data_IF_381458080687
#
_entry.id   IF_381458080687
#
_cell.length_a   1.000
_cell.length_b   1.000
_cell.length_c   1.000
_cell.angle_alpha   90.00
_cell.angle_beta   90.00
_cell.angle_gamma   90.00
#
_symmetry.space_group_name_H-M   'P 1'
#
loop_
_entity.id
_entity.type
_entity.pdbx_description
1 polymer ?
#
# COMPACT_ATOMS: atom_id res chain seq x y z
N UNK A 1 -32.08 17.36 -65.34
CA UNK A 1 -32.34 15.54 -65.47
C UNK A 1 -32.10 14.67 -64.88
N UNK A 2 -32.57 13.78 -64.61
CA UNK A 2 -32.81 12.61 -63.58
C UNK A 2 -31.62 11.85 -64.40
N UNK A 3 -31.14 10.87 -63.65
CA UNK A 3 -31.85 9.83 -62.59
C UNK A 3 -31.30 9.20 -61.42
N UNK A 4 -32.10 8.66 -60.44
CA UNK A 4 -31.46 7.80 -59.14
C UNK A 4 -31.63 6.34 -60.03
N UNK A 5 -30.75 5.55 -59.47
CA UNK A 5 -31.30 4.24 -58.90
C UNK A 5 -30.73 3.61 -57.56
N UNK A 6 -31.73 2.95 -56.94
CA UNK A 6 -32.21 1.93 -56.36
C UNK A 6 -30.73 1.38 -55.22
N UNK A 7 -30.90 1.29 -53.76
CA UNK A 7 -30.99 0.15 -53.06
C UNK A 7 -30.44 -0.88 -53.18
N UNK A 8 -29.87 -1.20 -52.47
CA UNK A 8 -29.32 -3.08 -52.13
C UNK A 8 -29.54 -2.80 -50.65
N UNK A 9 -30.45 -3.92 -49.18
CA UNK A 9 -29.95 -4.07 -47.97
C UNK A 9 -28.74 -4.86 -48.09
N UNK A 10 -27.92 -5.33 -47.10
CA UNK A 10 -27.12 -6.51 -46.44
C UNK A 10 -26.74 -6.54 -45.34
N UNK A 11 -27.62 -7.21 -44.15
CA UNK A 11 -27.17 -6.95 -42.93
C UNK A 11 -26.70 -8.60 -43.07
N UNK A 12 -25.10 -7.93 -42.60
CA UNK A 12 -24.10 -9.08 -41.95
C UNK A 12 -24.24 -8.78 -40.81
N UNK A 13 -24.59 -10.06 -39.93
CA UNK A 13 -24.58 -9.70 -37.66
C UNK A 13 -23.68 -10.77 -37.86
N UNK A 14 -22.28 -10.24 -37.63
CA UNK A 14 -21.37 -11.52 -37.05
C UNK A 14 -21.02 -11.52 -35.61
N UNK A 15 -22.08 -12.64 -35.13
CA UNK A 15 -21.83 -12.92 -33.83
C UNK A 15 -20.13 -13.26 -33.70
N UNK A 16 -19.69 -12.36 -32.70
CA UNK A 16 -18.18 -12.23 -32.41
C UNK A 16 -18.76 -13.55 -31.05
N UNK A 17 -18.58 -15.06 -31.14
CA UNK A 17 -18.67 -15.86 -29.69
C UNK A 17 -17.65 -15.54 -28.92
N UNK A 18 -17.46 -14.80 -27.80
CA UNK A 18 -16.27 -14.80 -26.59
C UNK A 18 -16.16 -16.30 -26.24
N UNK A 19 -15.39 -16.85 -26.63
CA UNK A 19 -14.97 -17.92 -26.19
C UNK A 19 -14.39 -17.88 -24.61
N UNK A 20 -15.03 -17.63 -23.08
CA UNK A 20 -14.45 -18.40 -22.12
C UNK A 20 -14.19 -19.38 -21.92
N UNK A 21 -12.68 -19.13 -21.84
CA UNK A 21 -11.73 -20.78 -21.52
C UNK A 21 -12.10 -20.31 -20.02
N UNK A 22 -12.53 -21.90 -19.64
CA UNK A 22 -12.98 -21.87 -18.01
C UNK A 22 -11.53 -22.72 -17.57
N UNK A 23 -10.55 -21.98 -17.10
CA UNK A 23 -9.42 -22.49 -16.30
C UNK A 23 -10.37 -23.06 -15.27
N UNK A 24 -10.36 -24.05 -14.96
CA UNK A 24 -10.32 -25.24 -13.31
C UNK A 24 -9.01 -25.31 -12.67
N UNK A 25 -8.93 -24.28 -11.85
CA UNK A 25 -8.02 -24.46 -10.68
C UNK A 25 -8.88 -25.58 -10.07
N UNK A 26 -7.85 -27.31 -10.35
CA UNK A 26 -7.85 -28.06 -9.22
C UNK A 26 -7.12 -27.77 -8.47
N UNK A 27 -7.76 -27.11 -7.24
CA UNK A 27 -6.44 -27.97 -5.70
C UNK A 27 -6.13 -29.08 -5.87
N UNK A 28 -5.05 -29.90 -5.75
CA UNK A 28 -4.48 -31.30 -5.22
C UNK A 28 -5.01 -31.13 -3.97
N UNK A 29 -5.85 -31.92 -3.56
CA UNK A 29 -6.41 -32.24 -2.26
C UNK A 29 -5.82 -33.53 -2.18
N UNK A 30 -4.31 -34.21 -1.75
CA UNK A 30 -3.77 -35.21 -1.38
C UNK A 30 -5.04 -35.96 -0.33
N UNK A 31 -5.34 -37.03 -0.56
CA UNK A 31 -6.03 -37.94 0.23
C UNK A 31 -4.94 -38.40 0.96
N UNK A 32 -5.03 -38.21 2.40
CA UNK A 32 -4.03 -39.24 3.32
C UNK A 32 -4.22 -40.26 3.25
N UNK A 33 -3.22 -41.05 2.50
CA UNK A 33 -3.20 -42.71 2.62
C UNK A 33 -3.15 -43.10 3.73
N UNK A 34 -4.51 -44.05 4.26
CA UNK A 34 -4.88 -45.09 4.95
C UNK A 34 -3.63 -46.31 4.93
N UNK A 35 -3.03 -45.93 5.80
CA UNK A 35 -2.37 -47.04 7.62
C UNK A 35 -2.88 -46.40 8.52
N UNK A 36 -3.59 -47.14 9.43
CA UNK A 36 -3.32 -47.04 10.41
C UNK A 36 -2.59 -47.25 11.50
N UNK A 37 -2.04 -46.48 12.02
CA UNK A 37 -1.45 -46.38 13.16
C UNK A 37 -1.57 -46.14 14.35
N UNK A 38 -2.17 -46.74 15.84
CA UNK A 38 -2.84 -46.73 16.77
C UNK A 38 -1.94 -46.15 17.64
N UNK A 39 -2.38 -44.51 17.36
CA UNK A 39 -1.35 -43.29 18.08
C UNK A 39 -2.45 -42.81 19.58
N UNK A 40 -2.09 -43.17 20.44
CA UNK A 40 -2.48 -42.44 21.75
C UNK A 40 -2.28 -41.00 21.16
N UNK A 41 -3.71 -40.39 21.75
CA UNK A 41 -3.86 -39.09 20.80
C UNK A 41 -2.92 -38.29 21.58
N UNK A 42 -2.23 -37.42 20.59
CA UNK A 42 -1.37 -36.33 20.94
C UNK A 42 -2.45 -34.99 20.63
N UNK A 43 -1.92 -33.94 22.00
CA UNK A 43 -3.17 -33.10 21.65
C UNK A 43 -2.83 -32.09 20.91
N UNK A 44 -3.72 -31.58 19.77
CA UNK A 44 -3.17 -30.83 19.23
C UNK A 44 -2.40 -29.32 19.96
N UNK A 45 -1.44 -28.95 19.02
CA UNK A 45 -0.91 -27.22 20.04
C UNK A 45 -1.37 -26.55 19.98
N UNK A 46 -2.12 -26.21 21.37
CA UNK A 46 -2.83 -24.60 21.58
C UNK A 46 -2.18 -23.80 20.97
N UNK A 47 -2.40 -23.21 19.74
CA UNK A 47 -1.70 -22.08 19.51
C UNK A 47 -2.84 -21.18 20.51
N UNK A 48 -1.32 -21.02 21.64
CA UNK A 48 -1.75 -19.38 22.93
C UNK A 48 -1.29 -18.36 21.46
N UNK A 49 -2.68 -17.80 21.40
CA UNK A 49 -3.00 -16.91 20.92
C UNK A 49 -2.71 -15.41 21.87
N UNK A 50 -1.25 -15.33 21.83
CA UNK A 50 -0.85 -13.93 23.08
C UNK A 50 -1.46 -12.95 22.10
N UNK A 51 -2.70 -12.32 22.55
CA UNK A 51 -3.44 -11.05 21.94
C UNK A 51 -2.58 -10.18 23.02
N UNK A 52 -1.69 -10.55 23.18
CA UNK A 52 -0.87 -9.21 24.11
C UNK A 52 -1.31 -7.63 23.10
N UNK A 53 -1.86 -6.73 23.26
CA UNK A 53 -1.72 -5.69 23.10
C UNK A 53 -0.87 -4.83 22.68
N UNK A 54 -0.23 -4.91 21.63
CA UNK A 54 1.00 -4.26 21.34
C UNK A 54 1.08 -2.73 22.03
N UNK A 55 1.75 -2.66 22.80
CA UNK A 55 1.41 -1.36 23.81
C UNK A 55 1.05 0.03 22.18
N UNK A 56 0.22 0.69 22.02
CA UNK A 56 0.29 1.97 20.74
C UNK A 56 1.24 2.38 21.00
N UNK A 57 2.07 2.50 20.21
CA UNK A 57 3.40 2.84 19.82
C UNK A 57 3.47 4.68 19.99
N UNK A 58 2.76 5.08 21.19
CA UNK A 58 3.14 6.20 21.54
C UNK A 58 4.22 7.25 20.81
N UNK A 59 4.13 8.16 20.21
CA UNK A 59 5.17 8.93 19.23
C UNK A 59 5.02 10.06 20.31
N UNK A 60 5.82 9.60 21.59
CA UNK A 60 6.12 10.61 22.77
C UNK A 60 7.88 10.98 22.47
N UNK A 61 7.72 11.64 20.99
CA UNK A 61 9.27 12.72 20.33
C UNK A 61 9.11 14.10 21.27
N UNK A 62 9.54 14.82 21.95
CA UNK A 62 9.40 15.72 22.15
C UNK A 62 9.18 16.73 21.47
N UNK A 63 7.74 17.38 21.17
CA UNK A 63 7.08 17.85 20.21
C UNK A 63 7.60 19.69 20.31
N UNK A 64 8.19 19.87 20.96
CA UNK A 64 9.24 21.39 21.14
C UNK A 64 10.50 21.03 20.69
N UNK A 65 10.74 20.12 19.70
CA UNK A 65 12.24 19.96 19.21
C UNK A 65 11.83 19.82 17.76
N UNK A 66 11.23 19.50 17.21
CA UNK A 66 10.23 19.66 16.13
C UNK A 66 10.41 20.98 15.21
N UNK A 67 11.13 21.02 13.73
CA UNK A 67 11.43 22.24 13.17
C UNK A 67 10.09 22.29 12.95
N UNK A 68 10.17 23.39 12.48
CA UNK A 68 8.97 24.68 12.10
C UNK A 68 7.84 24.09 11.21
N UNK A 69 8.58 23.80 9.77
CA UNK A 69 7.84 23.05 8.60
C UNK A 69 7.33 21.75 9.51
N UNK A 70 7.97 21.18 10.02
CA UNK A 70 6.92 19.84 10.34
C UNK A 70 6.17 20.18 11.26
N UNK A 71 6.26 21.14 12.17
CA UNK A 71 5.00 21.62 13.17
C UNK A 71 3.91 22.25 12.12
N UNK A 72 4.00 22.81 10.71
CA UNK A 72 3.53 23.28 9.96
C UNK A 72 2.48 22.33 9.03
N UNK A 73 3.30 21.46 8.43
CA UNK A 73 2.67 20.15 7.67
C UNK A 73 1.64 19.01 8.87
N UNK A 74 1.85 19.01 9.86
CA UNK A 74 1.22 18.01 10.85
C UNK A 74 0.08 19.04 11.39
N UNK A 75 -0.08 20.68 11.27
CA UNK A 75 -1.10 21.15 11.78
C UNK A 75 -2.09 21.09 10.27
N UNK A 76 -1.74 21.26 8.70
CA UNK A 76 -2.33 21.10 7.47
C UNK A 76 -3.15 19.53 7.80
N UNK A 77 -2.54 18.22 8.28
CA UNK A 77 -2.81 17.40 8.07
C UNK A 77 -3.97 17.22 8.80
N UNK A 78 -3.85 17.92 9.98
CA UNK A 78 -5.09 17.62 11.44
C UNK A 78 -6.46 18.95 11.13
N UNK A 79 -5.73 19.48 9.93
CA UNK A 79 -7.05 20.12 9.10
C UNK A 79 -7.50 19.81 7.86
N UNK A 80 -6.98 18.39 7.61
CA UNK A 80 -8.03 18.22 6.39
C UNK A 80 -8.51 16.84 6.94
N UNK A 81 -9.77 16.33 6.81
CA UNK A 81 -10.74 14.99 7.41
C UNK A 81 -9.71 13.96 7.64
N UNK A 82 -9.83 13.28 8.68
CA UNK A 82 -9.75 12.44 9.03
C UNK A 82 -9.54 11.10 8.20
N UNK A 83 -8.40 10.99 7.75
CA UNK A 83 -7.70 9.84 6.54
C UNK A 83 -7.42 8.34 7.17
N UNK A 84 -7.66 7.61 6.36
CA UNK A 84 -7.33 6.02 6.24
C UNK A 84 -7.02 5.55 5.47
N UNK A 85 -5.15 4.85 5.21
CA UNK A 85 -4.48 4.57 6.72
C UNK A 85 -4.66 6.08 7.14
N UNK A 86 -3.65 5.70 8.37
CA UNK A 86 -3.76 7.27 9.28
C UNK A 86 -2.72 8.17 8.91
N UNK A 87 -2.23 8.64 9.09
CA UNK A 87 -0.64 9.53 7.94
C UNK A 87 0.30 9.43 9.74
N UNK A 88 1.80 9.18 9.02
CA UNK A 88 2.57 8.48 9.75
C UNK A 88 3.54 9.52 9.49
N UNK A 89 4.70 10.05 10.21
CA UNK A 89 5.86 11.04 9.34
C UNK A 89 7.24 10.24 10.51
N UNK A 90 7.75 9.49 9.57
CA UNK A 90 8.89 9.07 10.03
C UNK A 90 10.44 9.45 9.91
N UNK A 91 11.45 9.54 10.72
CA UNK A 91 12.86 9.85 10.17
C UNK A 91 13.93 9.06 9.80
N UNK A 92 14.49 8.81 9.20
CA UNK A 92 15.31 7.76 8.79
C UNK A 92 16.83 8.64 8.03
N UNK A 93 18.21 7.57 7.87
CA UNK A 93 18.86 7.80 7.76
C UNK A 93 19.20 7.17 6.25
N UNK A 94 19.17 8.52 5.00
CA UNK A 94 18.84 7.70 3.56
C UNK A 94 20.22 8.78 2.95
N UNK A 95 21.14 7.79 2.32
CA UNK A 95 22.04 8.71 1.69
C UNK A 95 23.47 9.48 1.97
N UNK A 96 23.10 8.97 3.53
CA UNK A 96 23.59 9.15 4.43
C UNK A 96 23.33 10.87 5.31
N UNK A 97 22.68 11.05 4.88
CA UNK A 97 21.31 12.37 5.16
C UNK A 97 20.43 11.71 6.58
N UNK A 98 19.97 12.69 6.84
CA UNK A 98 18.85 12.88 8.01
C UNK A 98 17.59 13.18 7.02
N UNK A 99 16.59 12.26 6.39
CA UNK A 99 15.57 12.88 5.50
C UNK A 99 13.74 12.06 6.21
N UNK A 100 12.65 13.21 6.47
CA UNK A 100 11.47 12.73 6.89
C UNK A 100 10.62 12.07 5.77
N UNK A 101 10.22 10.78 5.96
CA UNK A 101 8.97 9.95 5.18
C UNK A 101 8.08 10.10 5.73
N UNK A 102 6.69 11.18 5.13
CA UNK A 102 5.34 10.96 5.13
C UNK A 102 4.82 10.15 4.63
N UNK A 103 3.75 8.94 5.07
CA UNK A 103 3.13 8.13 4.36
C UNK A 103 1.83 8.85 3.44
N UNK A 104 1.45 8.31 2.48
CA UNK A 104 0.45 8.64 1.91
C UNK A 104 -1.20 8.16 2.09
N UNK A 105 -2.01 8.75 2.65
CA UNK A 105 -3.45 7.74 3.27
C UNK A 105 -4.62 7.31 2.06
N UNK A 106 -3.74 6.71 0.85
CA UNK A 106 -4.52 6.24 -0.08
C UNK A 106 -3.39 5.29 -1.28
N UNK A 107 -3.29 4.50 -1.72
CA UNK A 107 -2.02 3.85 -2.64
C UNK A 107 -1.95 4.62 -3.92
N UNK A 108 -3.04 5.19 -4.28
CA UNK A 108 -3.21 5.98 -5.53
C UNK A 108 -2.53 7.43 -5.48
N UNK A 109 -2.65 7.60 -3.99
CA UNK A 109 -1.43 9.07 -3.53
C UNK A 109 -0.01 8.42 -3.43
N UNK A 110 0.73 9.55 -3.39
CA UNK A 110 2.26 9.12 -3.24
C UNK A 110 3.04 9.77 -2.19
N UNK A 111 3.38 8.56 -1.17
CA UNK A 111 4.20 9.19 -0.10
C UNK A 111 5.07 10.03 -0.34
N UNK A 112 5.41 11.01 0.59
CA UNK A 112 6.64 12.20 0.33
C UNK A 112 7.95 11.82 1.19
N UNK A 113 9.04 11.96 0.46
CA UNK A 113 10.41 12.37 1.10
C UNK A 113 10.61 13.76 1.03
N UNK A 114 11.19 14.03 2.42
CA UNK A 114 11.87 15.62 2.82
C UNK A 114 13.24 15.25 3.02
N UNK A 115 13.62 16.71 2.94
CA UNK A 115 14.77 17.07 3.56
C UNK A 115 15.06 17.43 4.87
N UNK A 116 15.76 17.67 5.22
CA UNK A 116 15.83 18.30 7.23
C UNK A 116 15.18 20.03 7.14
N UNK A 117 14.83 20.51 6.18
CA UNK A 117 14.31 21.90 5.80
C UNK A 117 12.91 21.80 4.61
N UNK A 118 12.27 20.89 4.76
CA UNK A 118 11.06 20.58 4.39
C UNK A 118 10.98 20.36 2.74
N UNK A 119 11.62 20.78 2.21
CA UNK A 119 11.72 20.53 0.79
C UNK A 119 11.42 18.82 0.22
N UNK A 120 10.62 19.00 -0.11
CA UNK A 120 10.17 17.40 -1.46
C UNK A 120 11.70 16.99 -1.95
N UNK A 121 12.06 15.41 -1.72
CA UNK A 121 13.40 15.68 -2.01
C UNK A 121 12.47 14.18 -3.56
N UNK A 122 11.23 13.65 -2.91
CA UNK A 122 10.91 12.59 -4.23
C UNK A 122 9.61 11.91 -3.59
N UNK A 123 8.86 10.97 -3.76
CA UNK A 123 8.12 10.37 -3.93
C UNK A 123 8.52 8.96 -4.34
N UNK A 124 8.65 8.19 -3.01
CA UNK A 124 9.22 6.99 -3.16
C UNK A 124 8.09 5.60 -3.56
N UNK A 125 6.81 5.59 -3.03
CA UNK A 125 6.26 5.06 -3.32
C UNK A 125 4.62 5.77 -3.53
N UNK A 126 3.62 4.71 -4.10
CA UNK A 126 2.21 5.25 -4.07
C UNK A 126 1.71 5.94 -5.73
N UNK A 127 0.85 6.17 -5.74
CA UNK A 127 0.34 7.03 -7.24
C UNK A 127 -0.09 5.87 -8.05
N UNK A 128 -0.75 5.92 -9.05
CA UNK A 128 -1.30 4.82 -10.10
C UNK A 128 -0.89 3.76 -10.29
N UNK A 129 0.10 4.17 -10.17
CA UNK A 129 1.80 3.23 -10.36
C UNK A 129 2.35 1.96 -9.18
N UNK A 130 1.79 2.75 -8.51
CA UNK A 130 2.71 1.96 -6.54
C UNK A 130 3.73 2.58 -6.42
N UNK A 131 4.97 3.10 -7.65
CA UNK A 131 6.07 3.31 -7.53
C UNK A 131 6.55 4.81 -7.49
N UNK A 132 5.73 5.56 -7.19
CA UNK A 132 6.05 7.29 -6.69
C UNK A 132 6.09 7.91 -8.05
N UNK A 133 7.54 8.85 -7.95
CA UNK A 133 7.79 9.87 -8.98
C UNK A 133 8.78 8.81 -9.85
N UNK A 134 9.77 8.01 -9.57
CA UNK A 134 10.88 7.65 -10.05
C UNK A 134 12.29 7.54 -9.38
N UNK A 135 12.01 9.04 -8.52
CA UNK A 135 13.26 10.01 -7.98
C UNK A 135 14.15 8.83 -7.22
N UNK A 136 12.92 8.65 -6.00
CA UNK A 136 14.13 7.70 -4.75
C UNK A 136 13.80 6.15 -5.10
N UNK A 137 13.79 5.93 -6.48
CA UNK A 137 13.27 4.37 -6.37
C UNK A 137 13.72 3.19 -5.47
N UNK A 138 15.27 3.44 -5.14
CA UNK A 138 16.04 2.78 -4.17
C UNK A 138 15.27 3.22 -2.48
N UNK A 139 14.74 3.72 -1.82
CA UNK A 139 14.50 4.64 -1.16
C UNK A 139 14.22 3.20 -0.04
N UNK A 140 13.10 2.61 -0.19
CA UNK A 140 12.83 0.99 0.71
C UNK A 140 14.05 0.36 0.91
N UNK A 141 15.04 0.20 0.48
CA UNK A 141 15.98 -0.78 0.48
C UNK A 141 17.31 0.01 0.64
N UNK A 142 17.42 1.05 0.76
CA UNK A 142 18.90 1.75 1.95
C UNK A 142 18.32 2.81 3.11
N UNK A 143 16.73 3.05 3.20
CA UNK A 143 16.32 4.12 4.50
C UNK A 143 16.84 2.67 5.59
N UNK A 144 17.55 3.38 6.95
CA UNK A 144 18.03 3.01 7.74
C UNK A 144 17.46 3.92 9.24
N UNK A 145 18.07 3.62 10.17
CA UNK A 145 17.22 3.96 11.50
C UNK A 145 15.69 4.55 11.83
N UNK A 146 14.96 3.57 11.20
CA UNK A 146 13.54 4.10 11.28
C UNK A 146 13.18 4.60 13.03
N UNK A 147 12.66 6.16 12.82
CA UNK A 147 12.08 6.28 14.06
C UNK A 147 10.43 7.19 13.93
N UNK A 148 9.91 7.24 14.40
CA UNK A 148 8.54 7.55 14.27
C UNK A 148 8.73 9.14 14.87
N UNK A 149 8.14 9.85 14.13
CA UNK A 149 8.13 10.85 14.83
C UNK A 149 6.57 11.56 15.21
N UNK A 150 5.87 11.46 14.00
CA UNK A 150 4.66 11.51 14.67
C UNK A 150 3.48 11.07 13.63
N UNK A 151 2.23 10.49 14.57
CA UNK A 151 0.95 9.96 13.96
C UNK A 151 -0.28 10.73 14.01
N UNK A 152 -0.87 10.78 13.21
CA UNK A 152 -2.14 11.50 13.23
C UNK A 152 -2.83 10.93 14.52
N UNK A 153 -3.29 11.34 15.47
CA UNK A 153 -3.75 10.82 16.52
C UNK A 153 -5.36 10.84 16.77
N UNK A 154 -6.17 10.77 15.83
CA UNK A 154 -7.44 10.57 15.27
C UNK A 154 -8.21 9.78 15.00
#
# INVERSE_FOLDING_TARGET
MRPLPTLIAATLLLATACGADRVTVGTPTTQPNGNSIAENSTPAPTSANTVDAVPARVAIEDTTARPQWLKARIAETLGHRKQYPVVRIYRYVYNDQTVYWETAPCCDQQSTVYDTRGNVLCHPDGGITGKGDGQCANFEKRKANEKLVWQDPR
#
